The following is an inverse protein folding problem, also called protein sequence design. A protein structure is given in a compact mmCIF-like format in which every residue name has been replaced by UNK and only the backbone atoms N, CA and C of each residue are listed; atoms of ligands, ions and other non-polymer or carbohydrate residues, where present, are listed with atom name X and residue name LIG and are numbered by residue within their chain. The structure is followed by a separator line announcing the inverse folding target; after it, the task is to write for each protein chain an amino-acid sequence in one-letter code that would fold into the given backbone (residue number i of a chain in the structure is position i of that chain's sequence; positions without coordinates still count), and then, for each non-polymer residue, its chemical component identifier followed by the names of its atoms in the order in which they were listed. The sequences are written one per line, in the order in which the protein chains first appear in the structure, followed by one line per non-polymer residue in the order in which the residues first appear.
data_IF_410563766803
#
_entry.id   IF_410563766803
#
_cell.length_a   1.000
_cell.length_b   1.000
_cell.length_c   1.000
_cell.angle_alpha   90.00
_cell.angle_beta   90.00
_cell.angle_gamma   90.00
#
_symmetry.space_group_name_H-M   'P 1'
#
loop_
_entity.id
_entity.type
_entity.pdbx_description
1 polymer ?
#
# COMPACT_ATOMS: atom_id res chain seq x y z
N UNK A 1 6.88 -3.36 13.53
CA UNK A 1 7.70 -2.02 13.86
C UNK A 1 7.85 -1.32 12.84
N UNK A 2 9.19 -2.20 12.26
CA UNK A 2 10.89 -1.54 11.39
C UNK A 2 9.72 -1.23 10.11
N UNK A 3 8.96 -1.95 9.17
CA UNK A 3 8.42 -2.12 8.34
C UNK A 3 7.27 -1.18 8.00
N UNK A 4 6.67 -0.74 9.16
CA UNK A 4 5.64 0.48 9.30
C UNK A 4 6.46 1.75 9.15
N UNK A 5 7.59 1.65 10.07
CA UNK A 5 8.33 2.99 10.38
C UNK A 5 8.93 3.47 8.86
N UNK A 6 9.63 2.31 7.89
CA UNK A 6 9.57 2.44 6.33
C UNK A 6 8.78 3.04 5.76
N UNK A 7 7.28 2.43 6.16
CA UNK A 7 6.43 2.39 5.54
C UNK A 7 5.94 3.85 5.29
N UNK A 8 6.27 4.55 6.73
CA UNK A 8 5.88 5.97 7.03
C UNK A 8 6.71 6.87 6.46
N UNK A 9 8.34 6.88 6.80
CA UNK A 9 8.70 7.50 5.81
C UNK A 9 9.24 7.62 4.66
N UNK A 10 8.65 6.65 3.86
CA UNK A 10 8.33 6.25 2.67
C UNK A 10 7.25 7.12 1.81
N UNK A 11 6.11 7.67 2.82
CA UNK A 11 5.03 8.34 2.51
C UNK A 11 5.31 9.95 2.11
N UNK A 12 6.40 10.27 3.61
CA UNK A 12 7.31 11.42 3.60
C UNK A 12 7.77 11.77 2.65
N UNK A 13 8.77 11.10 1.96
CA UNK A 13 9.23 11.06 1.09
C UNK A 13 8.56 11.45 -0.50
N UNK A 14 7.24 10.56 -0.14
CA UNK A 14 6.57 10.84 -1.75
C UNK A 14 5.45 11.96 -1.51
N UNK A 15 5.60 12.63 -0.21
CA UNK A 15 4.74 13.75 0.14
C UNK A 15 6.05 14.96 -0.83
N UNK A 16 7.15 14.77 -0.27
CA UNK A 16 7.95 15.63 -0.60
C UNK A 16 8.37 15.99 -2.46
N UNK A 17 8.29 15.12 -2.78
CA UNK A 17 8.26 14.96 -4.82
C UNK A 17 7.34 14.44 -4.85
N UNK A 18 6.28 14.66 -5.71
CA UNK A 18 5.41 14.94 -6.33
C UNK A 18 5.35 13.47 -7.61
N UNK A 19 4.69 13.06 -7.64
CA UNK A 19 4.50 11.83 -8.91
C UNK A 19 4.43 12.89 -10.16
N UNK A 20 4.65 12.29 -11.44
CA UNK A 20 4.34 13.16 -12.42
C UNK A 20 2.66 12.56 -13.01
N UNK A 21 2.17 13.43 -13.90
CA UNK A 21 0.30 12.97 -14.22
C UNK A 21 1.22 11.71 -15.46
N UNK A 22 -0.18 11.28 -15.00
CA UNK A 22 -0.35 9.83 -15.78
C UNK A 22 -1.93 9.01 -15.77
N UNK A 23 -2.45 8.38 -17.13
CA UNK A 23 -3.35 7.79 -16.91
C UNK A 23 -4.67 8.83 -16.46
N UNK A 24 -4.90 9.76 -17.20
CA UNK A 24 -5.83 10.48 -16.56
C UNK A 24 -5.68 11.20 -15.53
N UNK A 25 -4.53 11.00 -14.10
CA UNK A 25 -4.49 11.71 -13.29
C UNK A 25 -3.27 12.40 -13.29
N UNK A 26 -4.05 13.96 -12.57
CA UNK A 26 -5.24 14.42 -12.30
C UNK A 26 -5.66 15.10 -13.40
N UNK A 27 -7.35 15.13 -13.44
CA UNK A 27 -8.41 15.64 -14.26
C UNK A 27 -8.04 16.71 -15.11
N UNK A 28 -7.55 16.42 -16.49
CA UNK A 28 -6.41 17.33 -17.56
C UNK A 28 -5.63 16.60 -17.88
N UNK A 29 -5.24 15.45 -17.26
CA UNK A 29 -4.11 14.63 -18.41
C UNK A 29 -4.44 13.40 -19.69
N UNK A 30 -3.88 13.93 -20.59
CA UNK A 30 -3.88 12.58 -21.33
C UNK A 30 -3.88 11.03 -20.66
N UNK A 31 -4.80 10.22 -21.62
CA UNK A 31 -4.67 8.85 -21.19
C UNK A 31 -3.33 8.11 -21.41
N UNK A 32 -2.67 6.85 -20.83
CA UNK A 32 -2.06 6.26 -21.36
C UNK A 32 -0.38 6.58 -20.82
N UNK A 33 0.25 5.95 -21.80
CA UNK A 33 2.14 6.08 -20.50
C UNK A 33 3.20 7.17 -21.08
N UNK A 34 3.59 7.71 -19.98
CA UNK A 34 3.92 8.74 -20.23
C UNK A 34 5.30 8.87 -21.36
N UNK A 35 5.61 10.01 -22.34
CA UNK A 35 6.37 10.08 -23.14
C UNK A 35 7.91 10.36 -22.26
N UNK A 36 7.70 10.89 -21.35
CA UNK A 36 8.76 11.16 -20.07
C UNK A 36 8.56 11.23 -18.77
N UNK A 37 9.60 10.44 -18.06
CA UNK A 37 9.45 11.00 -16.80
C UNK A 37 9.83 11.41 -15.69
N UNK A 38 10.09 12.77 -14.70
CA UNK A 38 10.55 13.57 -14.34
C UNK A 38 11.13 12.70 -13.40
N UNK A 39 12.54 13.52 -12.92
CA UNK A 39 13.23 12.82 -11.38
C UNK A 39 12.60 13.16 -10.59
N UNK A 40 11.69 13.88 -10.24
CA UNK A 40 10.50 14.02 -8.58
C UNK A 40 9.56 12.61 -8.84
N UNK A 41 9.09 12.75 -10.35
CA UNK A 41 8.23 11.52 -10.36
C UNK A 41 8.64 9.63 -10.48
N UNK A 42 10.27 9.84 -10.95
CA UNK A 42 11.13 8.71 -10.25
C UNK A 42 11.44 8.38 -8.57
N UNK A 43 11.30 9.66 -7.63
CA UNK A 43 11.85 9.42 -6.63
C UNK A 43 9.79 9.05 -5.69
N UNK A 44 9.14 9.79 -6.66
CA UNK A 44 7.71 9.06 -5.93
C UNK A 44 7.68 8.20 -5.98
N UNK A 45 7.77 7.54 -7.71
CA UNK A 45 7.75 6.06 -7.71
C UNK A 45 8.21 5.06 -6.66
N UNK A 46 9.50 5.54 -6.72
CA UNK A 46 10.80 4.38 -6.02
C UNK A 46 10.17 4.59 -4.32
N UNK A 47 9.91 6.05 -4.09
CA UNK A 47 9.29 5.68 -2.61
C UNK A 47 8.05 5.01 -1.94
N UNK A 48 7.16 5.33 -3.20
CA UNK A 48 5.94 4.36 -3.32
C UNK A 48 6.19 3.07 -3.36
N UNK A 49 7.31 2.02 -4.39
CA UNK A 49 7.69 0.53 -4.39
C UNK A 49 7.74 0.76 -3.20
N UNK A 50 8.88 0.83 -2.40
CA UNK A 50 9.44 0.82 -0.89
C UNK A 50 8.45 0.84 -0.03
N UNK A 51 7.42 1.71 0.11
CA UNK A 51 6.39 1.63 1.36
C UNK A 51 4.94 0.65 0.79
N UNK A 52 4.81 0.61 -0.50
CA UNK A 52 3.50 -0.53 -0.53
C UNK A 52 4.25 -1.75 -0.36
N UNK A 53 5.64 -1.88 -0.37
CA UNK A 53 6.17 -3.38 -0.36
C UNK A 53 6.27 -3.98 1.51
N UNK A 54 6.65 -2.74 2.07
CA UNK A 54 6.88 -2.45 3.07
C UNK A 54 5.49 -2.73 4.33
N UNK A 55 4.22 -2.49 3.71
CA UNK A 55 2.64 -2.31 4.19
C UNK A 55 2.74 -3.41 3.77
N UNK A 56 2.77 -4.33 2.71
CA UNK A 56 2.17 -5.09 1.79
C UNK A 56 3.08 -6.57 3.00
N UNK A 57 4.54 -6.76 2.79
CA UNK A 57 5.30 -7.38 4.16
C UNK A 57 4.36 -7.47 5.34
N UNK A 58 4.03 -6.11 5.86
CA UNK A 58 3.46 -5.89 7.40
C UNK A 58 2.15 -7.07 7.32
N UNK A 59 1.37 -6.76 6.09
CA UNK A 59 0.05 -7.37 6.02
C UNK A 59 0.53 -9.14 6.52
N UNK A 60 1.32 -9.38 5.58
CA UNK A 60 1.92 -10.65 5.63
C UNK A 60 2.64 -11.55 6.94
N UNK A 61 3.23 -11.07 7.76
CA UNK A 61 3.32 -10.71 8.92
C UNK A 61 2.34 -11.19 9.90
N UNK A 62 1.52 -10.17 9.82
CA UNK A 62 0.53 -9.73 10.94
C UNK A 62 -0.52 -10.98 10.63
N UNK A 63 -0.48 -11.72 9.61
CA UNK A 63 -1.19 -12.75 8.94
C UNK A 63 -1.34 -14.01 9.52
N UNK A 64 0.56 -14.24 9.44
CA UNK A 64 1.34 -15.28 9.97
C UNK A 64 1.24 -15.35 11.41
N UNK A 65 1.49 -14.19 11.81
CA UNK A 65 1.92 -13.91 13.48
C UNK A 65 0.13 -14.42 14.37
N UNK A 66 -0.81 -14.07 13.64
CA UNK A 66 -2.34 -14.19 13.87
C UNK A 66 -2.95 -15.29 13.74
N UNK A 67 -2.38 -16.32 12.78
CA UNK A 67 -2.76 -17.75 12.32
C UNK A 67 -2.25 -18.81 13.68
N UNK A 68 -0.77 -18.04 14.19
CA UNK A 68 -0.71 -18.93 15.54
C UNK A 68 -1.17 -18.66 16.63
N UNK A 69 -1.91 -17.50 16.78
CA UNK A 69 -2.64 -17.25 17.85
C UNK A 69 -4.01 -18.01 17.59
N UNK A 70 -4.31 -18.33 16.95
CA UNK A 70 -5.90 -18.94 16.63
C UNK A 70 -6.45 -17.44 16.21
N UNK A 71 -6.53 -16.33 16.05
CA UNK A 71 -7.30 -15.67 15.16
C UNK A 71 -7.47 -15.24 13.65
N UNK A 72 -7.73 -16.57 13.57
CA UNK A 72 -7.98 -16.90 12.44
C UNK A 72 -8.98 -15.79 11.27
N UNK A 73 -9.88 -15.15 11.68
CA UNK A 73 -10.17 -13.78 10.84
C UNK A 73 -9.25 -12.77 10.29
N UNK A 74 -9.14 -12.35 11.85
CA UNK A 74 -7.59 -11.36 11.36
C UNK A 74 -6.35 -11.92 10.43
N UNK A 75 -6.15 -13.17 10.61
CA UNK A 75 -5.09 -13.87 9.78
C UNK A 75 -5.66 -13.40 8.32
N UNK A 76 -6.77 -14.21 7.81
CA UNK A 76 -7.43 -14.04 6.34
C UNK A 76 -7.62 -12.61 6.37
N UNK A 77 -8.20 -12.23 7.22
CA UNK A 77 -8.10 -10.39 6.34
C UNK A 77 -6.36 -9.73 6.34
N UNK A 78 -5.41 -10.35 6.92
CA UNK A 78 -3.89 -9.46 6.89
C UNK A 78 -3.39 -9.99 5.40
N UNK A 79 -3.99 -11.49 5.46
CA UNK A 79 -3.10 -11.64 3.79
C UNK A 79 -3.55 -11.35 3.19
N UNK A 80 -5.28 -11.01 3.06
CA UNK A 80 -6.21 -10.63 2.05
C UNK A 80 -5.36 -9.52 1.92
N UNK A 81 -5.38 -8.56 2.50
CA UNK A 81 -5.04 -7.00 2.74
C UNK A 81 -3.67 -7.04 1.97
N UNK A 82 -2.36 -7.80 2.22
CA UNK A 82 -1.34 -7.12 1.95
C UNK A 82 -1.18 -7.89 0.87
N UNK A 83 -1.70 -9.10 -0.19
CA UNK A 83 -1.98 -9.65 -1.35
C UNK A 83 -2.53 -8.16 -2.35
N UNK A 84 -4.10 -7.76 -1.90
CA UNK A 84 -4.34 -6.82 -2.40
C UNK A 84 -3.44 -5.43 -2.47
N UNK A 85 -3.16 -5.45 -1.56
CA UNK A 85 -1.82 -3.81 -1.40
C UNK A 85 -0.76 -4.57 -2.25
N UNK A 86 -0.17 -5.46 -2.91
CA UNK A 86 1.12 -5.49 -3.77
C UNK A 86 0.35 -5.91 -4.96
N UNK A 87 -0.86 -6.31 -4.98
CA UNK A 87 -1.06 -6.50 -6.38
C UNK A 87 -1.67 -4.91 -6.89
N UNK A 88 -2.31 -4.44 -6.37
CA UNK A 88 -2.89 -3.07 -6.26
C UNK A 88 -1.64 -2.30 -6.97
N UNK A 89 -0.72 -1.99 -6.26
CA UNK A 89 0.82 -1.71 -6.52
C UNK A 89 1.58 -1.50 -7.98
N UNK A 90 1.77 -3.46 -8.10
CA UNK A 90 2.66 -3.69 -8.78
C UNK A 90 1.35 -4.42 -9.93
N UNK A 91 0.13 -4.35 -9.97
CA UNK A 91 -0.35 -5.39 -11.26
C UNK A 91 -0.59 -4.52 -12.34
N UNK A 92 -0.46 -2.86 -11.96
CA UNK A 92 -0.27 -2.06 -13.49
C UNK A 92 1.07 -2.54 -14.22
N UNK A 93 2.12 -3.35 -13.73
CA UNK A 93 3.51 -3.57 -14.17
C UNK A 93 2.74 -4.70 -15.34
N UNK A 94 2.15 -5.44 -14.41
CA UNK A 94 1.95 -7.21 -14.63
C UNK A 94 1.15 -7.30 -15.82
N UNK A 95 -0.15 -6.47 -15.69
CA UNK A 95 -1.75 -6.94 -16.48
C UNK A 95 -2.09 -5.29 -16.72
N UNK A 96 -1.22 -4.09 -17.59
CA UNK A 96 -1.43 -2.50 -17.82
C UNK A 96 -2.90 -2.70 -18.62
N UNK A 97 -3.46 -3.51 -19.46
CA UNK A 97 -4.52 -3.84 -19.99
C UNK A 97 -5.91 -3.93 -18.73
N UNK A 98 -5.55 -4.47 -17.44
CA UNK A 98 -7.16 -4.56 -17.09
C UNK A 98 -6.75 -3.75 -15.41
N UNK A 99 -5.53 -3.69 -14.81
CA UNK A 99 -5.00 -2.80 -13.61
C UNK A 99 -4.38 -1.43 -14.72
N UNK A 100 -4.88 -0.59 -14.73
CA UNK A 100 -5.05 1.16 -15.69
C UNK A 100 -3.93 1.70 -14.12
N UNK A 101 -2.68 1.76 -13.99
CA UNK A 101 -1.84 1.92 -12.93
C UNK A 101 -2.46 2.70 -11.36
N UNK A 102 -3.17 4.31 -12.11
CA UNK A 102 -3.43 5.07 -11.07
C UNK A 102 -4.80 4.41 -10.28
N UNK A 103 -5.70 3.15 -11.41
CA UNK A 103 -6.51 3.10 -10.16
C UNK A 103 -5.96 1.59 -9.31
N UNK A 104 -5.33 0.76 -9.71
CA UNK A 104 -4.75 -0.17 -8.84
C UNK A 104 -4.17 0.45 -7.48
N UNK A 105 -3.37 1.73 -7.86
CA UNK A 105 -2.85 2.00 -6.75
C UNK A 105 -3.86 2.77 -5.54
N UNK A 106 -4.93 3.06 -6.30
CA UNK A 106 -5.41 3.98 -5.24
C UNK A 106 -6.58 2.37 -4.70
N UNK A 107 -6.92 1.27 -5.30
CA UNK A 107 -6.98 0.52 -4.53
C UNK A 107 -6.49 -0.26 -3.37
N UNK A 108 -4.82 -0.36 -3.15
CA UNK A 108 -3.82 -0.16 -2.47
C UNK A 108 -3.63 -0.06 -1.44
N UNK A 109 -4.05 2.06 -1.61
CA UNK A 109 -4.04 2.71 -0.78
C UNK A 109 -5.51 2.51 -0.12
N UNK A 110 -6.32 2.31 -0.24
CA UNK A 110 -7.48 2.18 0.31
C UNK A 110 -7.68 0.90 1.37
N UNK A 111 -7.14 -0.40 0.61
CA UNK A 111 -7.31 -1.58 1.45
C UNK A 111 -5.96 -1.35 2.59
N UNK A 112 -4.92 -0.52 2.13
CA UNK A 112 -3.79 -0.72 3.16
C UNK A 112 -4.25 0.10 4.63
N UNK A 113 -4.97 1.47 4.21
CA UNK A 113 -5.31 2.44 5.01
C UNK A 113 -6.68 1.39 6.26
N UNK A 114 -7.26 0.81 5.37
CA UNK A 114 -8.47 -0.15 6.06
C UNK A 114 -7.77 -0.96 7.10
N UNK A 115 -6.79 -1.29 6.62
CA UNK A 115 -6.00 -3.00 7.11
C UNK A 115 -5.48 -1.96 8.60
N UNK A 116 -4.40 -1.17 8.52
CA UNK A 116 -4.12 0.22 9.22
C UNK A 116 -4.72 0.03 10.45
N UNK A 117 -6.35 0.67 9.92
CA UNK A 117 -6.98 1.12 11.13
C UNK A 117 -7.79 -0.06 12.39
N UNK A 118 -8.16 -1.48 11.36
CA UNK A 118 -8.59 -2.07 11.41
C UNK A 118 -7.39 -2.90 12.70
N UNK A 119 -6.55 -2.98 12.57
CA UNK A 119 -5.28 -3.67 13.31
C UNK A 119 -4.81 -2.50 14.53
N UNK A 120 -4.74 -1.43 14.32
CA UNK A 120 -4.76 -0.39 15.28
C UNK A 120 -5.70 -0.68 16.09
N UNK A 121 -7.05 -0.70 16.14
CA UNK A 121 -8.09 -0.48 16.82
C UNK A 121 -8.12 -1.84 17.46
N UNK A 122 -7.90 -2.80 16.90
CA UNK A 122 -7.57 -4.77 17.09
C UNK A 122 -6.29 -4.29 18.71
N UNK A 123 -5.37 -3.89 17.88
CA UNK A 123 -4.07 -3.65 19.60
C UNK A 123 -4.69 -3.12 20.26
N UNK A 124 -5.49 -1.57 20.36
CA UNK A 124 -5.62 -0.84 21.42
C UNK A 124 -6.49 -1.67 22.29
N UNK A 125 -7.51 -2.00 21.59
CA UNK A 125 -8.97 -2.71 22.33
C UNK A 125 -8.20 -4.06 23.37
N UNK A 126 -6.48 -4.94 22.86
CA UNK A 126 -6.03 -5.62 23.76
C UNK A 126 -5.32 -5.31 24.89
N UNK A 127 -4.86 -4.10 24.52
CA UNK A 127 -4.13 -3.43 25.15
C UNK A 127 -4.89 -2.77 26.25
N UNK A 128 -6.12 -2.16 26.29
CA UNK A 128 -7.23 -1.83 27.49
C UNK A 128 -7.82 -3.28 28.06
N UNK A 129 -8.23 -4.18 27.47
CA UNK A 129 -8.07 -5.39 28.15
C UNK A 129 -7.44 -6.18 29.03
N UNK A 130 -5.99 -5.83 29.20
CA UNK A 130 -4.75 -6.28 29.92
C UNK A 130 -4.43 -5.29 30.85
N UNK A 131 -5.35 -3.69 31.15
CA UNK A 131 -5.04 -2.96 32.43
C UNK A 131 -6.37 -2.97 33.13
#
# INVERSE_FOLDING_TARGET
CVLLGAFGVSMIVAAFFPADPVDGFPAGTPEGIPTSISTTGIVHFAAGALGFTCLGISCLVAAWVMSRQNTRSLARLSLASGLAVLVGFFGGFVLPNIFPGTTGIWFGVVVGWAWLSVLSLHLQRQAAAAT
#
